data_IF_817532559729
#
_entry.id   IF_817532559729
#
_cell.length_a   1.000
_cell.length_b   1.000
_cell.length_c   1.000
_cell.angle_alpha   90.00
_cell.angle_beta   90.00
_cell.angle_gamma   90.00
#
_symmetry.space_group_name_H-M   'P 1'
#
loop_
_entity.id
_entity.type
_entity.pdbx_description
1 polymer ?
#
# COMPACT_ATOMS: atom_id res chain seq x y z
N UNK A 1 -7.66 -10.17 22.83
CA UNK A 1 -7.70 -10.13 21.49
C UNK A 1 -6.78 -8.91 20.74
N UNK A 2 -5.94 -8.62 20.03
CA UNK A 2 -5.77 -7.45 19.08
C UNK A 2 -6.86 -6.64 18.71
N UNK A 3 -6.84 -5.20 19.16
CA UNK A 3 -7.44 -4.11 19.24
C UNK A 3 -7.54 -4.20 17.24
N UNK A 4 -6.43 -3.92 16.17
CA UNK A 4 -6.06 -3.88 15.40
C UNK A 4 -4.96 -4.60 14.53
N UNK A 5 -4.89 -4.61 13.83
CA UNK A 5 -3.23 -5.57 13.22
C UNK A 5 -3.02 -4.82 11.77
N UNK A 6 -2.28 -4.72 11.19
CA UNK A 6 -1.45 -4.38 10.02
C UNK A 6 -0.39 -5.25 10.09
N UNK A 7 -0.10 -5.37 8.61
CA UNK A 7 1.28 -6.21 7.85
C UNK A 7 1.63 -5.41 7.09
N UNK A 8 3.05 -5.22 6.68
CA UNK A 8 3.52 -4.56 5.59
C UNK A 8 5.24 -5.48 5.03
N UNK A 9 5.33 -5.01 3.68
CA UNK A 9 6.28 -5.80 3.67
C UNK A 9 7.40 -5.02 2.56
N UNK A 10 8.71 -5.12 2.44
CA UNK A 10 9.72 -4.81 1.63
C UNK A 10 9.34 -5.43 0.50
N UNK A 11 9.58 -4.28 -0.89
CA UNK A 11 9.43 -5.11 -2.06
C UNK A 11 10.36 -4.07 -3.16
N UNK A 12 11.13 -4.72 -4.32
CA UNK A 12 11.24 -3.62 -5.55
C UNK A 12 10.44 -3.99 -6.48
N UNK A 13 9.59 -3.10 -7.05
CA UNK A 13 8.50 -3.03 -8.25
C UNK A 13 8.79 -2.38 -9.23
N UNK A 14 8.25 -2.85 -10.46
CA UNK A 14 8.82 -2.00 -11.22
C UNK A 14 7.49 -1.55 -12.01
N UNK A 15 7.91 0.01 -12.19
CA UNK A 15 6.75 0.80 -12.33
C UNK A 15 6.98 1.63 -13.78
N UNK A 16 6.77 1.56 -14.72
CA UNK A 16 7.31 2.10 -16.29
C UNK A 16 8.55 2.05 -16.43
N UNK A 17 8.30 0.62 -16.25
CA UNK A 17 10.04 0.54 -17.07
C UNK A 17 11.51 0.90 -15.56
N UNK A 18 10.93 1.65 -14.53
CA UNK A 18 11.64 1.98 -13.22
C UNK A 18 11.52 0.96 -12.37
N UNK A 19 12.47 0.75 -11.80
CA UNK A 19 12.75 0.10 -10.18
C UNK A 19 12.48 1.21 -9.25
N UNK A 20 11.61 0.85 -8.45
CA UNK A 20 10.95 1.35 -7.34
C UNK A 20 10.78 0.60 -6.21
N UNK A 21 11.63 1.11 -5.16
CA UNK A 21 11.64 0.41 -3.89
C UNK A 21 10.28 0.76 -3.11
N UNK A 22 9.78 -0.41 -2.62
CA UNK A 22 8.08 0.27 -1.84
C UNK A 22 8.32 -0.86 -0.67
N UNK A 23 7.24 -0.36 -0.03
CA UNK A 23 6.68 -0.72 1.33
C UNK A 23 5.08 -1.43 1.39
N UNK A 24 4.84 -2.53 0.92
CA UNK A 24 3.26 -3.11 0.76
C UNK A 24 2.68 -3.07 1.51
N UNK A 25 1.31 -2.48 2.24
CA UNK A 25 0.51 -2.30 3.05
C UNK A 25 -0.26 -3.62 3.28
N UNK A 26 -0.79 -4.50 3.94
CA UNK A 26 -1.58 -5.67 3.80
C UNK A 26 -2.32 -6.16 5.08
N UNK A 27 -3.18 -6.88 5.13
CA UNK A 27 -3.85 -7.66 6.08
C UNK A 27 -4.22 -6.99 7.47
N UNK A 28 -4.98 -5.61 6.65
CA UNK A 28 -5.61 -4.57 7.75
C UNK A 28 -6.58 -4.77 8.10
N UNK A 29 -6.32 -4.77 9.77
CA UNK A 29 -7.98 -5.46 10.51
C UNK A 29 -8.72 -4.37 11.51
N UNK A 30 -9.03 -3.95 11.88
CA UNK A 30 -9.62 -3.47 13.16
C UNK A 30 -11.19 -4.23 13.67
N UNK A 31 -10.74 -4.86 14.88
CA UNK A 31 -11.99 -5.76 15.52
C UNK A 31 -13.10 -4.67 15.48
N UNK A 32 -14.11 -5.21 15.24
CA UNK A 32 -15.57 -4.50 15.22
C UNK A 32 -15.82 -3.30 16.41
N UNK A 33 -15.21 -4.15 17.76
CA UNK A 33 -16.01 -3.35 18.78
C UNK A 33 -15.03 -2.13 18.85
N UNK A 34 -13.62 -1.88 18.33
CA UNK A 34 -12.87 -0.94 18.32
C UNK A 34 -12.64 -0.13 17.69
N UNK A 35 -13.67 -0.06 16.44
CA UNK A 35 -14.18 0.48 14.97
C UNK A 35 -14.14 1.89 15.30
N UNK A 36 -14.38 2.75 14.45
CA UNK A 36 -14.57 4.48 14.44
C UNK A 36 -13.81 4.83 15.75
N UNK A 37 -12.61 3.97 16.35
CA UNK A 37 -12.00 4.58 17.92
C UNK A 37 -11.14 5.15 17.20
N UNK A 38 -10.40 5.74 16.60
CA UNK A 38 -9.25 5.52 15.86
C UNK A 38 -7.81 4.82 15.50
N UNK A 39 -8.44 3.55 16.25
CA UNK A 39 -7.32 2.73 16.34
C UNK A 39 -6.59 2.60 15.29
N UNK A 40 -7.44 2.32 14.05
CA UNK A 40 -6.34 1.70 12.67
C UNK A 40 -5.90 3.07 11.83
N UNK A 41 -6.02 4.20 11.89
CA UNK A 41 -5.34 5.84 11.99
C UNK A 41 -3.97 5.57 13.12
N UNK A 42 -4.38 5.24 13.97
CA UNK A 42 -3.00 5.30 14.62
C UNK A 42 -2.39 4.46 14.01
N UNK A 43 -2.23 3.15 13.92
CA UNK A 43 -1.43 1.74 13.43
C UNK A 43 -0.82 2.66 11.93
N UNK A 44 -1.38 3.38 11.24
CA UNK A 44 -0.94 3.70 9.86
C UNK A 44 0.19 5.07 10.25
N UNK A 45 -0.12 6.21 11.35
CA UNK A 45 0.98 7.09 11.66
C UNK A 45 2.17 6.50 11.84
N UNK A 46 1.81 5.08 12.97
CA UNK A 46 3.23 4.13 13.68
C UNK A 46 3.80 3.60 12.63
N UNK A 47 2.81 3.17 11.17
CA UNK A 47 3.58 2.87 10.54
C UNK A 47 4.69 3.97 9.64
N UNK A 48 3.72 5.28 9.36
CA UNK A 48 4.88 6.17 8.64
C UNK A 48 6.30 6.63 9.63
N UNK A 49 5.50 6.84 10.75
CA UNK A 49 7.00 7.20 11.19
C UNK A 49 8.08 5.88 11.03
N UNK A 50 7.50 4.42 11.17
CA UNK A 50 9.07 3.43 10.96
C UNK A 50 9.37 3.54 9.39
N UNK A 51 8.37 3.95 8.59
CA UNK A 51 8.81 3.62 7.34
C UNK A 51 10.14 4.80 6.77
N UNK A 52 9.97 6.07 7.70
CA UNK A 52 11.02 7.08 7.97
C UNK A 52 12.45 6.75 8.27
N UNK A 53 12.29 5.38 9.14
CA UNK A 53 13.65 4.75 9.41
C UNK A 53 14.27 4.18 8.02
N UNK A 54 13.71 3.54 7.16
CA UNK A 54 14.14 2.81 5.96
C UNK A 54 14.64 3.62 4.67
N UNK A 55 16.09 3.74 4.74
CA UNK A 55 16.20 4.93 4.09
C UNK A 55 16.24 4.75 2.39
N UNK A 56 15.89 3.55 1.87
CA UNK A 56 15.88 2.90 0.32
C UNK A 56 14.15 2.69 -0.21
N UNK A 57 13.52 3.42 0.95
CA UNK A 57 12.07 3.06 1.09
C UNK A 57 11.37 4.48 0.14
N UNK A 58 11.21 4.28 -0.96
CA UNK A 58 10.44 5.33 -1.71
C UNK A 58 9.10 6.01 -1.44
N UNK A 59 8.05 4.88 -1.36
CA UNK A 59 6.71 4.77 -1.05
C UNK A 59 6.35 3.87 -0.50
N UNK A 60 5.16 4.06 0.39
CA UNK A 60 4.11 3.11 0.74
C UNK A 60 3.45 2.62 -0.24
N UNK A 61 2.68 1.47 -0.27
CA UNK A 61 1.90 0.95 -1.28
C UNK A 61 0.59 0.21 -0.74
N UNK A 62 -0.38 0.23 -1.60
CA UNK A 62 -1.57 -0.44 -1.23
C UNK A 62 -2.78 -0.55 -2.68
N UNK A 63 -3.56 -1.64 -2.73
CA UNK A 63 -4.55 -1.52 -3.29
C UNK A 63 -5.68 -1.91 -2.22
N UNK A 64 -6.75 -1.17 -2.26
CA UNK A 64 -7.68 -1.97 -1.31
C UNK A 64 -9.43 -1.94 -2.63
N UNK A 65 -10.39 -2.23 -1.85
CA UNK A 65 -11.64 -2.23 -2.36
C UNK A 65 -12.24 -0.51 -2.22
N UNK A 66 -13.19 0.12 -2.88
CA UNK A 66 -13.16 1.30 -3.16
C UNK A 66 -13.88 1.79 -1.62
N UNK A 67 -14.71 1.03 -1.25
CA UNK A 67 -15.51 1.60 0.27
C UNK A 67 -14.40 1.77 1.77
N UNK A 68 -13.03 1.29 1.21
CA UNK A 68 -12.23 1.32 2.08
C UNK A 68 -11.06 2.37 1.75
N UNK A 69 -11.31 2.77 0.94
CA UNK A 69 -10.21 4.14 0.09
C UNK A 69 -10.02 5.16 0.99
N UNK A 70 -11.28 5.93 1.82
CA UNK A 70 -11.43 6.81 2.20
C UNK A 70 -10.75 6.96 4.01
N UNK A 71 -10.63 5.72 4.15
CA UNK A 71 -9.82 5.06 5.63
C UNK A 71 -7.99 5.53 5.38
N UNK A 72 -7.73 4.95 4.32
CA UNK A 72 -6.32 5.12 3.95
C UNK A 72 -5.68 6.52 3.51
N UNK A 73 -7.17 7.16 2.27
CA UNK A 73 -6.64 8.77 2.13
C UNK A 73 -6.84 9.70 3.60
N UNK A 74 -7.35 9.52 4.74
CA UNK A 74 -7.09 10.21 6.00
C UNK A 74 -5.94 9.82 6.89
N UNK A 75 -5.31 8.43 6.38
CA UNK A 75 -4.03 8.10 7.16
C UNK A 75 -3.09 8.82 5.93
N UNK A 76 -3.16 9.76 5.25
CA UNK A 76 -2.10 10.24 4.85
C UNK A 76 -1.88 10.19 2.96
N UNK A 77 -2.43 8.60 3.35
CA UNK A 77 -2.05 8.01 1.21
C UNK A 77 -2.67 8.71 0.31
N UNK A 78 -2.42 8.61 -0.70
CA UNK A 78 -2.91 9.53 -1.96
C UNK A 78 -3.09 8.46 -2.98
N UNK A 79 -4.04 8.75 -4.07
CA UNK A 79 -4.83 7.83 -4.46
C UNK A 79 -3.56 8.04 -5.91
N UNK A 80 -3.77 7.09 -6.74
CA UNK A 80 -3.05 7.27 -8.04
C UNK A 80 -3.54 6.37 -9.26
N UNK A 81 -3.45 6.68 -10.46
CA UNK A 81 -4.30 5.84 -11.41
C UNK A 81 -3.80 5.18 -12.21
N UNK A 82 -2.70 4.29 -11.13
CA UNK A 82 -1.87 3.25 -11.52
C UNK A 82 -2.98 2.03 -11.46
N UNK A 83 -2.68 1.03 -12.65
CA UNK A 83 -3.37 -0.57 -11.72
C UNK A 83 -2.37 -1.17 -11.70
N UNK A 84 -2.44 -2.05 -10.48
CA UNK A 84 -0.79 -3.41 -10.19
C UNK A 84 -1.26 -4.82 -10.86
N UNK A 85 -0.41 -5.44 -11.10
CA UNK A 85 -0.35 -6.58 -11.80
C UNK A 85 0.74 -7.60 -10.36
N UNK A 86 0.19 -8.40 -9.95
CA UNK A 86 1.05 -9.38 -9.27
C UNK A 86 0.35 -11.04 -9.68
N UNK A 87 1.35 -11.58 -8.90
CA UNK A 87 0.80 -13.07 -9.36
C UNK A 87 -0.42 -13.71 -7.86
N UNK A 88 -1.47 -14.01 -8.92
CA UNK A 88 -2.29 -14.54 -7.85
C UNK A 88 -2.10 -16.11 -6.87
N UNK A 89 -2.59 -15.92 -5.41
CA UNK A 89 -2.02 -17.15 -4.75
C UNK A 89 -2.76 -18.00 -4.95
N UNK A 90 -3.83 -17.88 -5.40
CA UNK A 90 -4.72 -18.75 -5.53
C UNK A 90 -4.68 -19.68 -7.21
N UNK A 91 -4.76 -18.76 -8.18
CA UNK A 91 -4.77 -19.11 -9.36
C UNK A 91 -3.15 -19.19 -9.84
N UNK A 92 -2.31 -18.66 -9.44
CA UNK A 92 -1.15 -19.33 -9.82
C UNK A 92 -0.65 -18.00 -11.34
N UNK A 93 -1.68 -17.68 -11.76
CA UNK A 93 -1.63 -16.83 -12.96
C UNK A 93 -1.11 -15.09 -12.40
N UNK A 94 -0.92 -14.57 -13.55
CA UNK A 94 -0.62 -13.48 -13.59
C UNK A 94 -2.49 -12.22 -13.56
N UNK A 95 -2.76 -11.53 -12.97
CA UNK A 95 -3.65 -10.65 -12.68
C UNK A 95 -3.21 -9.22 -13.19
N UNK A 96 -4.63 -8.10 -13.03
CA UNK A 96 -4.34 -6.93 -13.28
C UNK A 96 -5.46 -6.63 -12.42
N UNK A 97 -5.17 -6.02 -10.98
CA UNK A 97 -6.18 -5.27 -10.60
C UNK A 97 -6.31 -3.27 -10.88
N UNK A 98 -7.43 -3.06 -11.19
CA UNK A 98 -7.85 -1.61 -11.73
C UNK A 98 -8.66 -1.15 -10.16
N UNK A 99 -8.81 -1.74 -9.13
CA UNK A 99 -9.30 -1.26 -7.61
C UNK A 99 -7.90 -0.34 -7.37
N UNK A 100 -8.65 0.53 -6.31
CA UNK A 100 -7.94 2.08 -6.09
C UNK A 100 -6.54 1.45 -5.53
N UNK A 101 -5.65 2.00 -6.29
CA UNK A 101 -4.39 1.88 -5.59
C UNK A 101 -3.47 3.65 -5.05
N UNK A 102 -3.14 3.42 -4.27
CA UNK A 102 -3.30 4.24 -2.84
C UNK A 102 -1.29 4.18 -2.81
N UNK A 103 -0.50 5.60 -2.70
CA UNK A 103 0.89 5.44 -1.93
C UNK A 103 1.01 6.72 -1.18
N UNK A 104 1.99 6.12 -0.20
CA UNK A 104 2.42 7.36 0.81
C UNK A 104 3.86 7.59 0.26
N UNK A 105 4.30 8.71 -0.62
CA UNK A 105 5.90 9.35 0.09
C UNK A 105 6.59 9.25 1.51
N UNK A 106 7.43 8.30 1.22
CA UNK A 106 8.26 8.12 1.99
C UNK A 106 9.64 8.80 2.07
N UNK A 107 10.87 8.66 0.98
CA UNK A 107 11.64 9.30 0.70
C UNK A 107 11.83 9.64 -0.89
N UNK A 108 10.84 9.16 -1.27
CA UNK A 108 10.13 9.97 -2.53
C UNK A 108 9.51 11.41 -2.91
N UNK A 109 9.34 11.59 -3.58
CA UNK A 109 8.52 12.87 -3.72
C UNK A 109 7.10 12.56 -5.18
N UNK A 110 5.88 12.99 -4.62
CA UNK A 110 4.71 12.47 -4.85
C UNK A 110 4.72 12.69 -6.66
N UNK A 111 5.17 13.84 -6.79
CA UNK A 111 5.69 13.70 -8.38
C UNK A 111 7.18 12.97 -8.91
N UNK A 112 7.25 12.07 -8.42
CA UNK A 112 8.18 11.15 -8.75
C UNK A 112 7.56 9.73 -8.57
N UNK A 113 6.22 9.92 -8.65
CA UNK A 113 5.43 8.47 -8.94
C UNK A 113 4.71 8.05 -10.26
N UNK A 114 5.66 7.17 -11.19
CA UNK A 114 5.37 7.22 -12.58
C UNK A 114 3.57 6.61 -13.02
N UNK A 115 3.02 8.01 -12.77
CA UNK A 115 1.56 8.18 -13.25
C UNK A 115 0.75 7.32 -14.38
N UNK A 116 -0.11 6.77 -14.00
CA UNK A 116 -0.78 6.27 -15.57
C UNK A 116 -0.23 4.93 -15.82
N UNK A 117 1.44 4.74 -15.51
CA UNK A 117 2.29 3.36 -15.84
C UNK A 117 1.57 2.30 -14.94
N UNK A 118 1.65 1.13 -15.45
CA UNK A 118 1.64 -0.18 -14.81
C UNK A 118 2.39 -0.67 -13.54
N UNK A 119 1.97 -0.76 -12.48
CA UNK A 119 3.19 -1.21 -11.51
C UNK A 119 3.09 -2.91 -11.54
N UNK A 120 3.63 -3.33 -11.61
CA UNK A 120 4.41 -4.54 -11.56
C UNK A 120 4.58 -5.36 -10.19
N UNK A 121 4.42 -5.41 -9.45
CA UNK A 121 4.52 -6.03 -7.81
C UNK A 121 5.88 -7.59 -7.81
N UNK A 122 6.03 -8.00 -8.78
CA UNK A 122 6.94 -8.94 -9.31
C UNK A 122 7.05 -10.11 -8.20
N UNK A 123 5.78 -10.60 -7.78
CA UNK A 123 5.21 -11.55 -6.93
C UNK A 123 3.81 -11.43 -6.49
N UNK A 124 3.61 -12.06 -5.08
CA UNK A 124 2.42 -12.09 -4.83
C UNK A 124 1.67 -10.97 -4.43
N UNK A 125 0.55 -10.24 -3.81
CA UNK A 125 0.41 -9.39 -2.94
C UNK A 125 0.30 -9.30 -1.35
N UNK A 126 0.03 -8.33 -0.85
CA UNK A 126 0.78 -8.87 0.76
C UNK A 126 -0.60 -8.63 1.68
#
# INVERSE_FOLDING_TARGET
MPMAQMGFGRRVAQIGGRDVTIVGVGGVATHPAFQRRGVGHRLLRDLHAFLLTLPDVEFAFLQCREEVAPFYERGGFTRVPNAARYLDPDEGHWVTDAGPTLILPVHGALGDWPVGERVNLRGLPW
#
